data_IF_034126645723
#
_entry.id   IF_034126645723
#
_cell.length_a   1.000
_cell.length_b   1.000
_cell.length_c   1.000
_cell.angle_alpha   90.00
_cell.angle_beta   90.00
_cell.angle_gamma   90.00
#
_symmetry.space_group_name_H-M   'P 1'
#
loop_
_entity.id
_entity.type
_entity.pdbx_description
1 polymer ?
#
# COMPACT_ATOMS: atom_id res chain seq x y z
N UNK A 1 -18.81 10.97 7.60
CA UNK A 1 -17.88 10.68 6.11
C UNK A 1 -17.50 9.65 5.81
N UNK A 2 -17.67 9.39 4.40
CA UNK A 2 -17.16 7.79 3.50
C UNK A 2 -15.80 7.56 3.78
N UNK A 3 -15.69 6.06 3.86
CA UNK A 3 -14.34 5.41 3.68
C UNK A 3 -13.53 5.66 2.52
N UNK A 4 -12.59 5.57 2.87
CA UNK A 4 -11.68 5.53 1.51
C UNK A 4 -10.46 4.96 1.49
N UNK A 5 -10.19 4.03 0.45
CA UNK A 5 -8.74 3.53 -0.20
C UNK A 5 -7.98 4.40 -0.75
N UNK A 6 -6.81 4.26 -0.02
CA UNK A 6 -5.61 4.79 -0.43
C UNK A 6 -4.80 3.91 -0.80
N UNK A 7 -4.40 3.77 -2.70
CA UNK A 7 -3.52 3.13 -3.02
C UNK A 7 -1.99 3.35 -3.31
N UNK A 8 -1.30 2.82 -3.33
CA UNK A 8 0.13 2.99 -3.15
C UNK A 8 1.30 2.10 -3.92
N UNK A 9 1.33 2.74 -5.08
CA UNK A 9 1.78 2.04 -6.46
C UNK A 9 3.01 1.70 -5.91
N UNK A 10 3.59 0.94 -7.32
CA UNK A 10 4.98 0.75 -7.37
C UNK A 10 6.21 1.45 -8.05
N UNK A 11 7.56 1.18 -8.17
CA UNK A 11 8.38 1.50 -8.44
C UNK A 11 8.38 2.01 -9.37
N UNK A 12 7.83 1.02 -10.50
CA UNK A 12 8.15 1.43 -11.83
C UNK A 12 6.80 1.34 -12.14
N UNK A 13 5.69 1.85 -11.64
CA UNK A 13 4.50 2.42 -12.00
C UNK A 13 4.15 3.33 -11.18
N UNK A 14 2.49 4.18 -12.22
CA UNK A 14 2.36 5.38 -11.62
C UNK A 14 1.05 5.30 -10.80
N UNK A 15 0.34 6.67 -10.15
CA UNK A 15 -0.95 6.30 -9.20
C UNK A 15 -2.05 5.51 -9.98
N UNK A 16 -2.17 5.46 -11.35
CA UNK A 16 -3.31 5.05 -12.04
C UNK A 16 -3.22 4.35 -13.01
N UNK A 17 -2.29 3.04 -12.84
CA UNK A 17 -1.91 2.19 -14.12
C UNK A 17 -3.13 1.20 -13.38
N UNK A 18 -3.47 -0.04 -14.55
CA UNK A 18 -4.16 -0.78 -14.85
C UNK A 18 -4.82 -1.30 -13.42
N UNK A 19 -4.15 -2.11 -12.89
CA UNK A 19 -4.47 -2.78 -11.57
C UNK A 19 -4.71 -1.56 -10.37
N UNK A 20 -4.61 -0.82 -10.40
CA UNK A 20 -4.86 0.77 -9.77
C UNK A 20 -6.57 0.96 -10.02
N UNK A 21 -6.15 1.11 -11.38
CA UNK A 21 -7.38 1.67 -11.81
C UNK A 21 -8.60 0.69 -11.25
N UNK A 22 -8.73 -0.30 -11.87
CA UNK A 22 -9.37 -1.44 -11.45
C UNK A 22 -10.16 -1.73 -10.50
N UNK A 23 -8.80 -1.67 -9.60
CA UNK A 23 -8.98 -1.70 -7.73
C UNK A 23 -10.17 -0.21 -7.67
N UNK A 24 -9.84 0.71 -8.03
CA UNK A 24 -10.26 1.68 -7.18
C UNK A 24 -11.81 1.88 -7.61
N UNK A 25 -12.18 1.15 -8.79
CA UNK A 25 -13.33 1.33 -9.59
C UNK A 25 -14.42 0.36 -8.48
N UNK A 26 -13.88 -0.74 -7.87
CA UNK A 26 -14.39 -1.73 -7.48
C UNK A 26 -14.61 -0.95 -6.11
N UNK A 27 -14.10 -0.07 -5.40
CA UNK A 27 -14.20 0.76 -4.14
C UNK A 27 -15.07 1.50 -4.14
N UNK A 28 -15.00 2.04 -5.16
CA UNK A 28 -16.25 3.26 -5.49
C UNK A 28 -17.49 2.68 -5.94
N UNK A 29 -17.27 1.58 -6.37
CA UNK A 29 -18.96 0.90 -6.34
C UNK A 29 -19.54 0.11 -5.13
N UNK A 30 -18.24 0.07 -4.22
CA UNK A 30 -19.28 -0.10 -2.74
C UNK A 30 -18.90 0.93 -1.71
N UNK A 31 -19.13 2.40 -2.51
CA UNK A 31 -19.09 3.64 -1.60
C UNK A 31 -18.34 4.02 -1.13
N UNK A 32 -17.08 3.39 -1.13
CA UNK A 32 -15.68 3.97 -0.64
C UNK A 32 -14.92 5.76 -1.66
N UNK A 33 -14.97 6.09 -1.38
CA UNK A 33 -13.74 7.25 -2.09
C UNK A 33 -12.27 6.32 -2.14
N UNK A 34 -11.69 6.20 -3.79
CA UNK A 34 -10.12 6.09 -3.96
C UNK A 34 -9.72 7.23 -4.58
N UNK A 35 -8.55 7.34 -3.62
CA UNK A 35 -7.03 8.18 -3.48
C UNK A 35 -6.00 7.30 -4.24
N UNK A 36 -4.99 7.57 -4.84
CA UNK A 36 -4.04 7.28 -5.36
C UNK A 36 -2.69 8.25 -5.18
N UNK A 37 -1.89 8.44 -4.25
CA UNK A 37 -0.82 9.48 -4.50
C UNK A 37 0.13 8.91 -5.52
N UNK A 38 0.55 10.28 -6.07
CA UNK A 38 2.25 9.93 -7.01
C UNK A 38 2.99 9.94 -6.28
N UNK A 39 3.80 8.59 -6.45
CA UNK A 39 4.89 8.37 -5.51
C UNK A 39 6.01 8.66 -6.68
N UNK A 40 5.97 9.00 -8.22
CA UNK A 40 6.95 8.59 -9.27
C UNK A 40 8.07 9.90 -8.89
N UNK A 41 9.37 8.99 -8.68
CA UNK A 41 10.93 9.72 -8.52
C UNK A 41 11.05 9.96 -6.93
N UNK A 42 9.60 9.23 -6.20
CA UNK A 42 10.55 9.02 -4.86
C UNK A 42 10.56 8.17 -4.37
N UNK A 43 11.82 7.83 -3.32
CA UNK A 43 11.91 6.77 -2.65
C UNK A 43 10.94 6.56 -1.77
N UNK A 44 11.38 5.40 -0.89
CA UNK A 44 11.08 4.87 -0.09
C UNK A 44 10.32 5.82 1.18
N UNK A 45 11.27 6.42 1.72
CA UNK A 45 11.04 7.53 3.10
C UNK A 45 10.16 8.60 2.72
N UNK A 46 10.21 9.02 1.29
CA UNK A 46 9.49 10.33 0.79
C UNK A 46 8.14 10.05 0.19
N UNK A 47 7.65 8.60 -0.19
CA UNK A 47 6.40 8.09 0.01
C UNK A 47 5.90 7.88 1.04
N UNK A 48 6.54 7.39 1.57
CA UNK A 48 6.18 7.73 3.48
C UNK A 48 5.35 8.66 3.98
N UNK A 49 6.46 9.70 4.02
CA UNK A 49 6.53 11.36 4.37
C UNK A 49 5.29 11.30 3.91
N UNK A 50 4.78 10.89 2.35
CA UNK A 50 3.90 11.88 1.70
C UNK A 50 2.14 11.29 2.30
N UNK A 51 2.33 9.80 2.16
CA UNK A 51 0.90 9.32 2.75
C UNK A 51 0.92 9.34 4.31
N UNK A 52 1.75 9.82 4.83
CA UNK A 52 1.50 10.60 6.51
C UNK A 52 0.72 11.67 6.72
N UNK A 53 0.93 12.36 5.46
CA UNK A 53 0.59 13.78 5.77
C UNK A 53 -0.32 13.65 4.73
N UNK A 54 -1.24 13.00 4.45
CA UNK A 54 -2.22 12.77 3.39
C UNK A 54 -3.28 13.22 4.31
N UNK A 55 -4.80 13.17 3.60
CA UNK A 55 -6.14 13.01 3.67
C UNK A 55 -6.48 11.69 4.84
N UNK A 56 -5.90 10.98 4.46
CA UNK A 56 -5.62 9.08 5.28
C UNK A 56 -6.13 9.28 6.21
N UNK A 57 -5.16 9.80 7.14
CA UNK A 57 -5.31 10.22 8.34
C UNK A 57 -7.02 10.60 8.95
N UNK A 58 -7.98 11.27 8.23
CA UNK A 58 -9.26 11.33 8.07
C UNK A 58 -10.42 10.28 8.23
N UNK A 59 -9.66 9.33 7.08
CA UNK A 59 -10.38 8.11 6.46
C UNK A 59 -10.99 7.49 7.76
N UNK A 60 -12.21 7.36 7.79
CA UNK A 60 -12.95 6.30 8.41
C UNK A 60 -14.11 5.38 7.56
N UNK A 61 -14.25 4.27 8.01
CA UNK A 61 -12.58 3.12 7.65
C UNK A 61 -11.76 3.68 6.65
N UNK A 62 -10.43 3.26 6.72
CA UNK A 62 -9.40 3.42 6.17
C UNK A 62 -9.04 1.98 5.28
N UNK A 63 -8.69 1.90 4.11
CA UNK A 63 -8.24 1.18 3.67
C UNK A 63 -6.76 1.24 2.80
N UNK A 64 -5.64 0.53 3.09
CA UNK A 64 -4.64 0.92 2.28
C UNK A 64 -4.29 -0.45 1.60
N UNK A 65 -3.72 -0.15 0.40
CA UNK A 65 -3.64 -1.16 -1.10
C UNK A 65 -2.22 -0.69 -1.24
N UNK A 66 -1.50 -1.82 -1.12
CA UNK A 66 0.01 -1.50 -1.94
C UNK A 66 0.41 -2.48 -2.60
N UNK A 67 1.44 -2.11 -3.90
CA UNK A 67 1.60 -3.16 -4.84
C UNK A 67 3.54 -2.92 -4.70
N UNK A 68 4.06 -3.79 -4.61
CA UNK A 68 5.71 -3.90 -4.63
C UNK A 68 6.37 -2.61 -3.83
N UNK A 69 6.82 -2.02 -4.34
CA UNK A 69 7.37 -0.93 -3.13
C UNK A 69 6.25 -0.05 -2.45
N UNK A 70 5.17 0.07 -3.13
CA UNK A 70 4.13 0.40 -2.45
C UNK A 70 3.56 -0.12 -1.34
N UNK A 71 3.67 -1.48 -1.43
CA UNK A 71 3.35 -2.42 -0.38
C UNK A 71 4.38 -2.25 1.21
N UNK A 72 5.36 -1.80 0.75
CA UNK A 72 6.01 -1.25 1.96
C UNK A 72 5.78 -0.08 2.54
N UNK A 73 5.41 0.85 1.75
CA UNK A 73 4.50 2.10 2.45
C UNK A 73 3.64 1.85 2.94
N UNK A 74 2.88 1.38 2.74
CA UNK A 74 1.42 0.76 3.30
C UNK A 74 1.22 0.14 4.70
N UNK A 75 2.40 -0.83 4.18
CA UNK A 75 2.57 -1.62 5.55
C UNK A 75 3.23 -0.53 7.20
N UNK A 76 4.21 -0.32 6.64
CA UNK A 76 4.96 0.97 7.21
C UNK A 76 4.01 2.29 8.37
N UNK A 77 3.14 2.33 6.86
CA UNK A 77 2.54 3.71 7.53
C UNK A 77 1.36 3.50 8.49
N UNK A 78 1.23 1.53 8.38
CA UNK A 78 0.04 1.13 9.34
C UNK A 78 -0.06 1.21 10.44
N UNK A 79 1.28 1.90 11.04
CA UNK A 79 1.82 1.91 12.62
C UNK A 79 1.16 2.62 13.05
N UNK A 80 1.40 3.96 12.30
CA UNK A 80 0.30 5.16 12.18
C UNK A 80 -0.83 5.67 12.27
N UNK A 81 -1.22 5.28 11.10
CA UNK A 81 -2.91 5.53 10.45
C UNK A 81 -3.84 4.71 10.98
N UNK A 82 -3.03 3.53 11.41
CA UNK A 82 -4.45 1.80 11.75
C UNK A 82 -5.28 2.09 10.88
N UNK A 83 -5.08 1.62 9.55
CA UNK A 83 -6.46 0.89 8.37
C UNK A 83 -6.92 0.17 9.43
N UNK A 84 -8.36 0.11 8.43
CA UNK A 84 -9.25 -1.08 9.42
C UNK A 84 -8.66 -2.35 7.96
N UNK A 85 -8.42 -2.13 6.91
CA UNK A 85 -7.95 -3.05 5.83
C UNK A 85 -6.39 -2.63 5.27
N UNK A 86 -5.44 -3.63 5.46
CA UNK A 86 -4.69 -3.70 4.20
C UNK A 86 -4.28 -5.18 3.27
N UNK A 87 -4.22 -4.60 2.25
CA UNK A 87 -3.62 -5.46 1.21
C UNK A 87 -2.67 -5.08 0.23
N UNK A 88 -1.94 -6.29 0.39
CA UNK A 88 -0.40 -5.70 -0.01
C UNK A 88 -0.21 -6.93 -0.95
N UNK A 89 0.09 -6.80 -2.25
CA UNK A 89 0.29 -6.91 -3.56
C UNK A 89 1.78 -7.39 -4.05
N UNK A 90 2.42 -8.44 -3.91
CA UNK A 90 3.53 -8.76 -4.31
C UNK A 90 4.39 -7.69 -3.64
N UNK A 91 4.82 -8.05 -2.06
CA UNK A 91 5.03 -6.99 -1.33
C UNK A 91 6.64 -6.93 -0.92
N UNK A 92 7.23 -5.77 -0.86
CA UNK A 92 8.72 -5.47 -0.85
C UNK A 92 9.51 -5.74 0.34
N UNK A 93 8.97 -6.66 0.88
CA UNK A 93 9.99 -6.33 2.08
C UNK A 93 11.40 -7.05 2.30
N UNK A 94 12.09 -6.71 3.00
CA UNK A 94 13.88 -7.06 3.75
C UNK A 94 14.48 -6.60 2.33
N UNK A 95 14.21 -5.84 1.74
CA UNK A 95 15.33 -5.25 1.05
C UNK A 95 16.14 -4.30 1.62
N UNK A 96 17.72 -4.37 1.11
CA UNK A 96 18.46 -3.68 1.86
C UNK A 96 18.52 -2.17 2.34
N UNK A 97 17.97 -1.15 1.02
CA UNK A 97 18.48 -0.06 1.23
C UNK A 97 16.66 0.31 2.34
N UNK A 98 15.99 -0.46 2.31
CA UNK A 98 14.96 0.00 3.71
C UNK A 98 15.06 0.60 4.81
N UNK A 99 14.95 1.27 5.61
CA UNK A 99 14.84 1.73 6.64
C UNK A 99 14.45 0.62 7.61
N UNK A 100 12.90 0.01 7.61
CA UNK A 100 12.36 -0.91 8.00
C UNK A 100 12.46 -1.92 7.32
N UNK A 101 12.90 -2.82 8.17
CA UNK A 101 13.50 -4.40 7.42
C UNK A 101 12.62 -5.33 7.45
N UNK A 102 11.43 -5.10 8.72
CA UNK A 102 11.09 -5.87 9.22
C UNK A 102 9.45 -5.22 9.33
N UNK A 103 8.84 -5.03 8.40
CA UNK A 103 7.56 -3.64 8.74
C UNK A 103 6.57 -4.80 9.17
N UNK A 104 5.53 -4.25 10.47
CA UNK A 104 4.48 -5.00 11.19
C UNK A 104 3.25 -4.38 10.72
N UNK A 105 2.62 -5.04 9.80
CA UNK A 105 1.42 -4.15 9.35
C UNK A 105 0.46 -4.25 11.02
N UNK A 106 -0.42 -3.31 10.63
CA UNK A 106 -1.35 -2.69 12.01
C UNK A 106 -2.74 -2.33 11.59
N UNK A 107 -3.67 -3.44 10.97
CA UNK A 107 -4.50 -3.12 10.19
C UNK A 107 -6.03 -4.74 11.38
N UNK A 108 -6.95 -4.24 11.54
CA UNK A 108 -8.21 -5.34 11.44
C UNK A 108 -8.19 -6.50 10.47
N UNK A 109 -8.05 -6.08 8.97
CA UNK A 109 -7.28 -7.34 8.20
C UNK A 109 -6.49 -6.92 7.54
N UNK A 110 -5.59 -8.21 7.06
CA UNK A 110 -4.33 -8.25 6.39
C UNK A 110 -4.32 -8.73 5.32
N UNK A 111 -4.60 -8.68 4.36
CA UNK A 111 -4.01 -9.58 2.88
C UNK A 111 -3.02 -9.70 1.89
N UNK A 112 -2.06 -10.79 1.82
CA UNK A 112 -0.54 -10.34 1.28
C UNK A 112 -1.55 -11.47 0.12
N UNK A 113 -0.91 -10.58 -1.56
CA UNK A 113 -0.93 -11.45 -2.50
C UNK A 113 0.22 -11.74 -3.10
N UNK A 114 0.83 -12.91 -3.45
CA UNK A 114 2.33 -12.59 -4.01
C UNK A 114 1.82 -13.37 -5.13
N UNK A 115 2.52 -12.83 -6.35
CA UNK A 115 2.25 -14.09 -7.60
C UNK A 115 3.06 -14.79 -7.95
N UNK A 116 3.06 -15.49 -8.81
CA UNK A 116 3.36 -16.68 -9.12
C UNK A 116 5.07 -16.55 -10.25
N UNK A 117 4.93 -15.82 -10.75
CA UNK A 117 5.80 -14.98 -11.30
C UNK A 117 6.87 -14.01 -10.76
N UNK A 118 6.95 -13.51 -9.60
CA UNK A 118 7.27 -12.46 -9.26
C UNK A 118 8.90 -13.19 -9.03
N UNK A 119 9.44 -12.29 -9.44
CA UNK A 119 11.08 -12.65 -9.75
C UNK A 119 11.99 -12.16 -8.63
N UNK A 120 11.12 -10.80 -8.56
CA UNK A 120 12.06 -9.63 -7.47
C UNK A 120 12.02 -9.74 -6.18
N UNK A 121 10.62 -10.10 -5.66
CA UNK A 121 11.01 -10.16 -3.53
C UNK A 121 10.37 -12.04 -3.78
N UNK A 122 11.59 -12.57 -2.90
CA UNK A 122 11.17 -14.15 -2.60
C UNK A 122 10.11 -14.08 -1.77
N UNK A 123 9.24 -15.07 -2.58
CA UNK A 123 7.85 -15.30 -1.57
C UNK A 123 8.29 -15.66 -0.05
N UNK A 124 9.11 -16.23 0.24
CA UNK A 124 9.27 -16.32 2.04
C UNK A 124 9.47 -14.80 2.42
N UNK A 125 9.60 -14.08 2.08
CA UNK A 125 9.81 -12.58 2.35
C UNK A 125 8.12 -11.95 2.81
N UNK A 126 7.29 -12.42 2.11
CA UNK A 126 5.70 -12.38 1.65
C UNK A 126 5.26 -12.78 3.38
N UNK A 127 5.09 -13.99 3.83
CA UNK A 127 4.92 -14.70 4.50
C UNK A 127 5.41 -14.98 6.06
N UNK A 128 6.79 -13.50 6.24
CA UNK A 128 7.17 -13.80 7.81
C UNK A 128 6.29 -12.68 8.35
#
# INVERSE_FOLDING_TARGET
>A
MNGAVYFNHGKESGPWGDKITRLADLARGRGFDAQSLDYRGLDAEARLAKLLDSDARAARPLVLVGSSLGSYVAAVASASLRPRGLFLLAPAFYLPDFAVQEPVPHADFVTLVHGWNDELIPFENSVR
#
